data_IF_504856624619
#
_entry.id   IF_504856624619
#
_cell.length_a   1.000
_cell.length_b   1.000
_cell.length_c   1.000
_cell.angle_alpha   90.00
_cell.angle_beta   90.00
_cell.angle_gamma   90.00
#
_symmetry.space_group_name_H-M   'P 1'
#
loop_
_entity.id
_entity.type
_entity.pdbx_description
1 polymer ?
#
# COMPACT_ATOMS: atom_id res chain seq x y z
N UNK A 1 42.26 -12.62 5.24
CA UNK A 1 41.56 -13.23 3.83
C UNK A 1 40.25 -13.11 4.37
N UNK A 2 39.07 -12.13 3.63
CA UNK A 2 38.30 -11.35 3.72
C UNK A 2 37.43 -12.82 2.91
N UNK A 3 36.99 -13.70 3.41
CA UNK A 3 36.01 -14.64 2.34
C UNK A 3 34.54 -13.98 1.62
N UNK A 4 34.79 -13.53 0.76
CA UNK A 4 33.78 -13.58 -0.56
C UNK A 4 32.86 -14.20 -0.05
N UNK A 5 31.92 -14.12 0.37
CA UNK A 5 30.46 -14.78 0.19
C UNK A 5 30.17 -14.95 -1.03
N UNK A 6 29.77 -15.89 -1.68
CA UNK A 6 29.10 -16.19 -2.69
C UNK A 6 27.67 -16.18 -2.49
N UNK A 7 27.98 -14.64 -3.62
CA UNK A 7 26.40 -14.37 -3.68
C UNK A 7 25.12 -15.21 -4.05
N UNK A 8 24.07 -16.35 -3.96
CA UNK A 8 23.31 -17.39 -4.34
C UNK A 8 23.09 -16.40 -5.46
N UNK A 9 22.58 -17.44 -6.43
CA UNK A 9 22.40 -16.97 -7.96
C UNK A 9 20.37 -16.10 -7.66
N UNK A 10 19.79 -16.67 -6.52
CA UNK A 10 18.43 -15.99 -6.17
C UNK A 10 18.78 -14.46 -5.92
N UNK A 11 20.11 -14.42 -5.19
CA UNK A 11 20.28 -12.84 -4.14
C UNK A 11 20.75 -12.60 -6.02
N UNK A 12 21.41 -12.54 -6.37
CA UNK A 12 22.07 -11.66 -7.27
C UNK A 12 21.00 -11.60 -8.35
N UNK A 13 20.49 -12.33 -8.77
CA UNK A 13 18.82 -12.45 -9.81
C UNK A 13 18.18 -11.11 -9.17
N UNK A 14 17.67 -10.66 -8.44
CA UNK A 14 16.90 -9.90 -7.34
C UNK A 14 17.61 -8.74 -7.34
N UNK A 15 19.09 -8.70 -7.23
CA UNK A 15 19.72 -7.29 -6.49
C UNK A 15 19.74 -6.51 -7.93
N UNK A 16 19.63 -7.06 -8.91
CA UNK A 16 19.98 -6.62 -10.47
C UNK A 16 18.90 -5.22 -10.18
N UNK A 17 17.85 -5.44 -9.77
CA UNK A 17 16.32 -4.63 -9.65
C UNK A 17 16.00 -4.27 -11.19
N UNK A 18 15.26 -3.67 -11.13
CA UNK A 18 14.66 -3.35 -12.62
C UNK A 18 12.95 -3.39 -12.43
N UNK A 19 11.97 -2.79 -13.24
CA UNK A 19 11.19 -2.18 -13.52
C UNK A 19 10.37 -3.97 -13.62
N UNK A 20 10.65 -4.38 -14.42
CA UNK A 20 10.44 -5.97 -14.55
C UNK A 20 10.25 -6.77 -13.85
N UNK A 21 11.21 -7.10 -12.67
CA UNK A 21 11.51 -7.81 -11.76
C UNK A 21 10.28 -7.30 -10.65
N UNK A 22 10.48 -5.55 -10.65
CA UNK A 22 9.27 -5.39 -9.63
C UNK A 22 7.86 -5.87 -9.95
N UNK A 23 7.52 -5.73 -11.19
CA UNK A 23 6.20 -5.99 -11.46
C UNK A 23 5.65 -7.82 -10.97
N UNK A 24 7.26 -8.79 -11.37
CA UNK A 24 7.54 -9.72 -11.49
C UNK A 24 7.14 -9.77 -9.90
N UNK A 25 7.61 -9.45 -8.97
CA UNK A 25 7.05 -9.98 -7.51
C UNK A 25 5.83 -9.21 -7.13
N UNK A 26 5.12 -8.45 -7.49
CA UNK A 26 3.84 -7.79 -7.67
C UNK A 26 2.98 -9.06 -8.00
N UNK A 27 3.18 -9.26 -9.26
CA UNK A 27 2.49 -10.41 -9.88
C UNK A 27 1.99 -11.64 -8.94
N UNK A 28 3.64 -12.06 -8.71
CA UNK A 28 3.58 -13.32 -7.72
C UNK A 28 3.20 -13.22 -6.69
N UNK A 29 2.99 -12.10 -6.03
CA UNK A 29 2.74 -11.93 -4.86
C UNK A 29 1.15 -11.81 -4.46
N UNK A 30 0.50 -11.61 -5.85
CA UNK A 30 -1.15 -10.82 -6.11
C UNK A 30 -1.52 -12.63 -6.26
N UNK A 31 -0.96 -13.04 -6.93
CA UNK A 31 -1.11 -14.64 -7.30
C UNK A 31 -1.30 -15.41 -6.32
N UNK A 32 -0.46 -15.81 -5.45
CA UNK A 32 0.17 -16.12 -3.90
C UNK A 32 -1.24 -15.88 -2.85
N UNK A 33 -1.29 -14.48 -3.07
CA UNK A 33 -2.76 -13.59 -2.57
C UNK A 33 -3.66 -14.07 -2.14
N UNK A 34 -3.82 -14.12 -3.74
CA UNK A 34 -5.55 -14.37 -4.25
C UNK A 34 -5.69 -15.99 -4.24
N UNK A 35 -4.69 -17.06 -3.68
CA UNK A 35 -4.87 -17.95 -4.06
C UNK A 35 -4.72 -18.70 -2.29
N UNK A 36 -4.22 -17.45 -1.50
CA UNK A 36 -4.74 -17.60 -0.03
C UNK A 36 -6.13 -17.41 0.37
N UNK A 37 -6.36 -16.39 -0.29
CA UNK A 37 -7.43 -15.71 -0.18
C UNK A 37 -8.67 -16.68 -0.49
N UNK A 38 -8.49 -17.89 -1.97
CA UNK A 38 -9.51 -19.08 -1.91
C UNK A 38 -9.20 -19.67 -0.79
N UNK A 39 -8.11 -20.22 -0.88
CA UNK A 39 -7.98 -21.25 0.60
C UNK A 39 -8.93 -21.20 2.02
N UNK A 40 -8.43 -19.61 2.31
CA UNK A 40 -9.23 -19.49 3.49
C UNK A 40 -10.88 -19.24 3.13
N UNK A 41 -11.17 -19.16 2.18
CA UNK A 41 -12.46 -18.59 1.73
C UNK A 41 -13.22 -20.20 1.47
N UNK A 42 -12.19 -21.17 0.65
CA UNK A 42 -12.75 -22.89 1.11
C UNK A 42 -12.89 -23.55 2.57
N UNK A 43 -11.86 -23.11 3.34
CA UNK A 43 -11.86 -23.42 4.37
C UNK A 43 -12.90 -23.11 5.64
N UNK A 44 -13.67 -21.60 5.75
CA UNK A 44 -13.85 -20.64 6.56
C UNK A 44 -15.10 -20.04 6.02
N UNK A 45 -15.41 -19.93 4.87
CA UNK A 45 -16.37 -19.20 4.08
C UNK A 45 -17.79 -19.14 4.64
N UNK A 46 -17.67 -20.31 5.59
CA UNK A 46 -19.10 -20.36 6.41
C UNK A 46 -18.69 -19.37 7.58
N UNK A 47 -17.69 -18.73 7.74
CA UNK A 47 -17.38 -17.82 8.83
C UNK A 47 -17.97 -16.25 8.29
N UNK A 48 -17.79 -16.11 6.93
CA UNK A 48 -17.68 -14.80 6.28
C UNK A 48 -18.76 -14.24 5.72
N UNK A 49 -19.67 -13.20 6.37
CA UNK A 49 -21.10 -12.90 5.90
C UNK A 49 -20.64 -12.22 4.56
N UNK A 50 -21.40 -13.13 3.73
CA UNK A 50 -21.43 -12.53 2.22
C UNK A 50 -21.83 -11.23 1.80
N UNK A 51 -23.20 -10.74 2.59
CA UNK A 51 -23.60 -9.61 2.46
C UNK A 51 -22.76 -8.22 2.78
N UNK A 52 -22.59 -8.66 4.25
CA UNK A 52 -21.92 -7.51 5.08
C UNK A 52 -20.63 -8.04 5.83
N UNK A 53 -19.40 -7.76 5.38
CA UNK A 53 -18.07 -7.83 5.48
C UNK A 53 -17.78 -7.56 6.92
N UNK A 54 -18.30 -6.69 7.49
CA UNK A 54 -18.16 -5.36 8.94
C UNK A 54 -19.37 -6.40 9.57
N UNK A 55 -20.05 -7.17 9.37
CA UNK A 55 -21.46 -7.37 10.57
C UNK A 55 -20.58 -8.21 11.55
N UNK A 56 -20.11 -9.15 11.34
CA UNK A 56 -19.15 -9.74 12.62
C UNK A 56 -17.57 -9.81 12.45
N UNK A 57 -16.95 -9.64 13.75
CA UNK A 57 -15.78 -9.80 14.08
C UNK A 57 -14.94 -11.45 13.32
N UNK A 58 -15.78 -11.98 12.96
CA UNK A 58 -15.28 -13.54 12.80
C UNK A 58 -15.06 -13.30 10.93
N UNK A 59 -16.07 -12.53 10.50
CA UNK A 59 -16.55 -11.93 8.82
C UNK A 59 -14.73 -11.08 8.63
N UNK A 60 -14.76 -10.49 8.98
CA UNK A 60 -13.49 -9.92 8.99
C UNK A 60 -12.23 -10.51 9.14
N UNK A 61 -11.99 -11.70 10.50
CA UNK A 61 -11.09 -11.77 10.40
C UNK A 61 -10.73 -12.52 9.15
N UNK A 62 -11.75 -13.34 8.92
CA UNK A 62 -11.49 -14.94 7.70
C UNK A 62 -11.63 -13.88 6.36
N UNK A 63 -12.37 -12.60 6.14
CA UNK A 63 -12.35 -12.59 4.78
C UNK A 63 -11.76 -11.26 4.37
N UNK A 64 -10.80 -10.46 5.93
CA UNK A 64 -9.86 -9.56 5.26
C UNK A 64 -8.47 -10.19 6.54
N UNK A 65 -8.53 -9.99 7.29
CA UNK A 65 -7.10 -9.83 8.36
C UNK A 65 -6.43 -11.59 7.87
N UNK A 66 -7.33 -12.72 7.65
CA UNK A 66 -6.07 -13.56 7.24
C UNK A 66 -5.89 -13.98 5.87
N UNK A 67 -6.46 -13.64 5.07
CA UNK A 67 -6.21 -13.66 3.70
C UNK A 67 -4.56 -12.33 3.59
N UNK A 68 -4.57 -10.92 4.48
CA UNK A 68 -3.70 -10.47 4.42
C UNK A 68 -2.14 -10.77 5.29
N UNK A 69 -2.76 -11.64 6.23
CA UNK A 69 -1.36 -12.20 7.13
C UNK A 69 -0.61 -13.30 6.11
N UNK A 70 -1.68 -14.39 5.18
CA UNK A 70 -1.06 -15.12 4.77
C UNK A 70 -0.37 -14.34 3.45
N UNK A 71 -0.62 -13.38 2.96
CA UNK A 71 0.21 -12.02 1.94
C UNK A 71 1.57 -11.88 2.80
N UNK A 72 1.28 -11.19 4.33
CA UNK A 72 2.64 -10.32 5.09
C UNK A 72 3.61 -11.66 4.50
N UNK A 73 3.24 -12.75 5.49
CA UNK A 73 3.84 -13.86 6.10
C UNK A 73 4.81 -14.41 4.21
N UNK A 74 4.33 -13.76 2.91
CA UNK A 74 5.17 -14.46 1.52
C UNK A 74 5.88 -13.00 1.64
N UNK A 75 5.73 -11.72 1.72
CA UNK A 75 6.71 -10.72 1.57
C UNK A 75 7.63 -11.09 2.78
N UNK A 76 7.20 -11.18 3.74
CA UNK A 76 8.01 -11.37 4.94
C UNK A 76 9.50 -12.40 4.71
N UNK A 77 8.88 -13.37 4.31
CA UNK A 77 9.60 -14.50 3.63
C UNK A 77 10.72 -14.03 2.63
N UNK A 78 10.15 -13.66 1.23
CA UNK A 78 10.77 -12.98 0.55
C UNK A 78 11.81 -11.73 0.75
N UNK A 79 11.42 -10.77 1.23
CA UNK A 79 12.20 -9.87 2.35
C UNK A 79 13.40 -10.19 2.93
N UNK A 80 13.11 -11.87 4.05
CA UNK A 80 14.53 -12.51 4.72
C UNK A 80 14.90 -13.23 3.94
N UNK A 81 14.64 -13.73 2.86
CA UNK A 81 15.44 -14.69 1.69
C UNK A 81 16.80 -13.94 1.53
N UNK A 82 16.24 -12.63 1.18
CA UNK A 82 17.36 -11.34 0.23
C UNK A 82 17.98 -10.38 1.63
N UNK A 83 17.89 -10.43 2.66
CA UNK A 83 18.00 -10.25 3.97
C UNK A 83 18.18 -8.57 3.75
N UNK A 84 17.08 -8.12 3.12
CA UNK A 84 16.73 -6.47 2.52
C UNK A 84 15.74 -6.16 3.42
N UNK A 85 15.75 -6.47 4.93
CA UNK A 85 14.95 -5.84 5.69
C UNK A 85 16.12 -4.33 6.31
N UNK A 86 17.01 -4.56 6.33
CA UNK A 86 18.00 -3.61 7.12
C UNK A 86 17.77 -2.24 6.04
N UNK A 87 17.92 -2.89 4.31
CA UNK A 87 17.69 -1.49 3.35
C UNK A 87 16.77 -0.96 3.02
N UNK A 88 15.37 -1.50 3.67
CA UNK A 88 13.99 -1.43 3.33
C UNK A 88 14.13 -0.24 4.50
N UNK A 89 13.96 -0.18 5.36
CA UNK A 89 13.99 0.30 6.44
C UNK A 89 14.75 1.25 7.14
N UNK A 90 15.98 1.26 6.13
CA UNK A 90 17.20 2.39 6.42
C UNK A 90 16.39 3.95 6.25
N UNK A 91 17.02 4.92 6.86
CA UNK A 91 16.99 6.35 5.95
C UNK A 91 16.55 6.66 4.48
N UNK A 92 16.05 7.17 3.53
CA UNK A 92 15.92 6.79 2.12
C UNK A 92 16.93 8.06 2.04
N UNK A 93 17.52 7.61 1.21
CA UNK A 93 19.32 7.69 0.26
C UNK A 93 18.77 9.20 -0.54
N UNK A 94 17.37 9.91 -0.44
CA UNK A 94 17.17 11.08 -1.06
C UNK A 94 16.19 11.72 -0.30
N UNK A 95 15.94 12.62 -0.08
CA UNK A 95 15.12 13.57 0.50
C UNK A 95 13.84 13.68 -0.13
N UNK A 96 12.87 14.46 0.24
CA UNK A 96 11.84 15.49 -0.39
C UNK A 96 11.75 16.78 0.19
N UNK A 97 11.05 17.71 -0.86
CA UNK A 97 11.05 19.27 -0.82
C UNK A 97 10.28 19.56 -0.01
N UNK A 98 9.95 20.63 0.37
CA UNK A 98 8.64 21.32 1.76
C UNK A 98 7.29 20.59 0.92
N UNK A 99 7.11 21.12 -0.12
CA UNK A 99 5.69 20.81 -0.65
C UNK A 99 5.44 19.05 -1.10
N UNK A 100 6.23 18.58 -0.54
CA UNK A 100 5.55 16.89 -0.60
C UNK A 100 4.90 17.05 1.32
N UNK A 101 5.69 17.53 1.62
CA UNK A 101 4.28 17.54 3.07
C UNK A 101 2.64 17.45 2.57
N UNK A 102 2.52 18.05 1.53
CA UNK A 102 0.88 18.52 1.06
C UNK A 102 0.30 17.58 0.97
N UNK A 103 1.00 15.41 1.00
CA UNK A 103 0.75 14.87 0.83
C UNK A 103 0.21 14.37 2.15
N UNK A 104 1.54 13.39 3.16
CA UNK A 104 0.67 13.08 4.54
C UNK A 104 0.06 14.49 5.54
N UNK A 105 -0.06 15.27 5.19
CA UNK A 105 -1.06 16.38 5.55
C UNK A 105 -2.45 16.16 5.27
N UNK A 106 -2.65 15.98 3.86
CA UNK A 106 -3.89 15.73 3.29
C UNK A 106 -4.84 14.24 4.01
N UNK A 107 -3.99 13.35 3.65
CA UNK A 107 -4.17 11.64 4.17
C UNK A 107 -4.60 12.20 5.60
N UNK A 108 -3.67 12.32 6.34
CA UNK A 108 -3.79 12.58 7.90
C UNK A 108 -5.20 13.24 8.33
N UNK A 109 -5.51 14.45 7.68
CA UNK A 109 -6.51 15.12 7.95
C UNK A 109 -7.84 14.49 7.34
N UNK A 110 -7.62 13.49 6.29
CA UNK A 110 -8.92 12.86 5.84
C UNK A 110 -8.72 11.70 6.78
N UNK A 111 -7.91 10.92 7.62
CA UNK A 111 -8.33 9.84 8.54
C UNK A 111 -8.53 10.81 10.29
N UNK A 112 -8.50 12.20 10.50
CA UNK A 112 -8.72 12.13 11.13
C UNK A 112 -10.36 12.94 10.91
N UNK A 113 -10.83 13.25 10.09
CA UNK A 113 -12.01 13.61 9.50
C UNK A 113 -12.82 12.37 9.98
N UNK A 114 -12.60 11.17 9.56
CA UNK A 114 -13.20 9.88 9.26
C UNK A 114 -13.14 9.53 10.72
N UNK A 115 -12.05 9.27 11.43
CA UNK A 115 -12.32 8.79 12.67
C UNK A 115 -13.16 9.54 13.63
N UNK A 116 -13.15 10.66 13.71
CA UNK A 116 -14.28 11.68 14.12
C UNK A 116 -15.57 11.69 13.97
N UNK A 117 -15.73 11.34 12.51
CA UNK A 117 -17.44 10.99 11.43
C UNK A 117 -18.19 9.91 11.48
N UNK A 118 -16.71 8.65 11.92
CA UNK A 118 -17.54 6.88 11.63
C UNK A 118 -18.60 7.49 13.07
N UNK A 119 -19.67 6.46 12.87
CA UNK A 119 -20.73 6.10 13.51
C UNK A 119 -20.49 4.85 14.62
N UNK A 120 -19.75 5.00 14.99
CA UNK A 120 -18.90 3.43 15.89
C UNK A 120 -20.10 2.50 16.22
N UNK A 121 -20.85 3.72 16.92
CA UNK A 121 -22.40 2.51 17.33
C UNK A 121 -23.12 1.66 16.10
N UNK A 122 -22.62 2.06 15.54
CA UNK A 122 -23.27 0.55 14.56
C UNK A 122 -22.48 -0.36 14.05
N UNK A 123 -21.38 -0.65 14.93
CA UNK A 123 -20.60 -1.18 14.77
C UNK A 123 -19.92 -2.35 15.86
N UNK A 124 -20.21 -3.46 15.93
CA UNK A 124 -19.57 -4.29 17.59
C UNK A 124 -17.86 -3.97 17.62
N UNK A 125 -17.71 -3.79 18.91
CA UNK A 125 -16.49 -3.31 19.15
C UNK A 125 -15.45 -4.10 18.55
N UNK A 126 -15.43 -5.62 18.81
CA UNK A 126 -14.64 -6.64 18.16
C UNK A 126 -14.08 -6.37 16.65
N UNK A 127 -15.88 -5.52 16.14
CA UNK A 127 -15.35 -5.43 14.36
C UNK A 127 -14.44 -4.65 14.32
N UNK A 128 -14.85 -3.28 15.09
CA UNK A 128 -13.76 -2.27 15.17
C UNK A 128 -12.15 -2.42 14.90
N UNK A 129 -12.08 -3.16 16.39
CA UNK A 129 -10.38 -3.77 16.37
C UNK A 129 -10.03 -4.35 15.45
N UNK A 130 -10.72 -5.67 14.53
CA UNK A 130 -10.39 -6.21 13.87
C UNK A 130 -10.01 -5.42 12.22
N UNK A 131 -10.46 -4.68 12.40
CA UNK A 131 -10.72 -3.48 11.38
C UNK A 131 -9.66 -2.83 11.27
N UNK A 132 -9.07 -2.22 12.56
CA UNK A 132 -7.93 -1.60 12.38
C UNK A 132 -6.36 -2.25 12.43
N UNK A 133 -7.11 -3.29 12.96
CA UNK A 133 -5.43 -4.33 12.92
C UNK A 133 -5.72 -4.86 11.78
N UNK A 134 -6.58 -4.99 10.79
CA UNK A 134 -6.26 -5.48 9.43
C UNK A 134 -5.80 -4.13 8.32
N UNK A 135 -6.54 -3.24 8.85
CA UNK A 135 -6.15 -2.16 8.19
C UNK A 135 -4.19 -1.67 8.09
N UNK A 136 -3.75 -1.61 9.58
CA UNK A 136 -2.72 -1.39 9.78
C UNK A 136 -1.60 -2.86 9.16
N UNK A 137 -2.26 -3.75 8.77
CA UNK A 137 -1.69 -5.44 8.29
C UNK A 137 -1.68 -5.12 6.49
N UNK A 138 -2.70 -4.08 6.15
CA UNK A 138 -2.67 -3.65 4.60
C UNK A 138 -1.64 -2.73 4.24
N UNK A 139 -1.70 -1.80 5.21
CA UNK A 139 -0.43 -1.20 5.00
C UNK A 139 1.04 -1.03 5.41
N UNK A 140 1.66 -2.29 5.86
CA UNK A 140 2.55 -2.71 6.02
C UNK A 140 2.73 -3.69 4.78
N UNK A 141 1.64 -4.72 4.14
CA UNK A 141 1.59 -5.32 3.15
C UNK A 141 1.94 -4.65 1.68
N UNK A 142 0.98 -3.56 1.30
CA UNK A 142 1.04 -2.77 0.45
C UNK A 142 2.24 -2.03 0.30
N UNK A 143 2.65 -1.33 1.49
CA UNK A 143 3.95 -0.05 1.46
C UNK A 143 4.93 -1.17 1.19
N UNK A 144 5.19 -2.41 2.01
CA UNK A 144 6.79 -3.21 1.48
C UNK A 144 6.69 -3.19 0.39
N UNK A 145 5.58 -4.03 -0.19
CA UNK A 145 6.20 -4.35 -1.60
C UNK A 145 6.17 -3.25 -3.22
N UNK A 146 5.08 -1.89 -2.37
CA UNK A 146 5.20 -0.85 -3.42
C UNK A 146 6.15 0.09 -3.15
N UNK A 147 6.33 0.36 -2.21
CA UNK A 147 7.52 1.59 -1.23
C UNK A 147 8.77 1.05 -0.90
N UNK A 148 8.95 0.07 -0.70
CA UNK A 148 10.12 -1.24 0.35
C UNK A 148 10.58 -1.39 -1.25
N UNK A 149 10.20 -3.34 -1.83
CA UNK A 149 10.96 -3.49 -2.95
C UNK A 149 10.79 -2.89 -3.69
N UNK A 150 9.62 -2.41 -4.48
CA UNK A 150 9.38 -1.81 -5.84
C UNK A 150 10.56 -0.43 -6.41
N UNK A 151 10.16 0.76 -4.99
CA UNK A 151 11.06 1.70 -4.87
C UNK A 151 12.85 1.16 -4.93
N UNK A 152 12.92 0.26 -4.27
CA UNK A 152 14.43 -0.21 -3.80
C UNK A 152 14.60 -1.17 -5.41
N UNK A 153 14.20 -1.61 -5.91
CA UNK A 153 14.23 -2.58 -7.13
C UNK A 153 14.56 -1.85 -8.53
N UNK A 154 13.39 -0.45 -8.64
CA UNK A 154 13.82 0.44 -9.58
C UNK A 154 15.16 1.14 -8.97
N UNK A 155 15.47 2.05 -8.39
CA UNK A 155 16.50 2.52 -7.26
C UNK A 155 17.99 1.83 -8.07
N UNK A 156 18.07 0.55 -7.56
CA UNK A 156 19.23 -0.40 -7.59
C UNK A 156 19.34 -0.50 -9.24
N UNK A 157 18.52 -0.44 -10.06
CA UNK A 157 18.42 -0.02 -11.73
C UNK A 157 18.50 1.44 -12.35
N UNK A 158 19.06 2.48 -11.24
CA UNK A 158 19.68 4.02 -11.23
C UNK A 158 18.34 4.47 -12.05
N UNK A 159 16.84 4.39 -12.16
CA UNK A 159 16.03 5.03 -12.43
C UNK A 159 16.07 6.03 -11.67
N UNK A 160 15.61 7.24 -12.75
CA UNK A 160 15.28 8.28 -11.72
C UNK A 160 14.02 8.72 -11.03
N UNK A 161 13.75 9.14 -10.10
CA UNK A 161 12.98 9.58 -8.55
C UNK A 161 11.32 9.65 -9.18
N UNK A 162 11.35 10.24 -10.57
CA UNK A 162 9.63 10.57 -11.45
C UNK A 162 9.30 8.80 -11.89
N UNK A 163 10.35 8.26 -12.38
CA UNK A 163 10.28 6.76 -12.35
C UNK A 163 9.93 6.18 -11.79
N UNK A 164 10.52 6.21 -10.58
CA UNK A 164 10.55 5.05 -9.23
C UNK A 164 9.12 5.57 -8.80
N UNK A 165 9.06 6.76 -8.40
CA UNK A 165 7.54 7.02 -8.66
C UNK A 165 6.08 6.55 -9.05
N UNK A 166 6.35 7.28 -10.81
CA UNK A 166 5.38 6.73 -11.48
C UNK A 166 5.17 5.02 -11.28
N UNK A 167 6.09 4.24 -11.38
CA UNK A 167 6.01 3.19 -11.48
C UNK A 167 5.73 1.99 -10.45
N UNK A 168 6.42 2.47 -9.75
CA UNK A 168 5.52 2.37 -7.85
C UNK A 168 4.19 2.16 -7.52
N UNK A 169 3.71 3.54 -7.66
CA UNK A 169 2.46 3.83 -7.25
C UNK A 169 1.53 3.26 -8.83
N UNK A 170 1.91 3.00 -9.83
CA UNK A 170 1.26 1.99 -11.09
C UNK A 170 1.39 0.77 -10.56
N UNK A 171 2.20 0.11 -10.05
CA UNK A 171 1.93 -0.99 -9.69
C UNK A 171 0.90 -1.28 -8.35
N UNK A 172 1.16 -0.48 -7.33
CA UNK A 172 -0.16 -0.34 -6.58
C UNK A 172 -1.85 -0.14 -6.73
N UNK A 173 -1.89 0.57 -8.12
CA UNK A 173 -2.99 1.19 -8.78
C UNK A 173 -3.71 0.16 -9.50
N UNK A 174 -2.55 -1.01 -9.92
CA UNK A 174 -2.47 -2.07 -10.80
C UNK A 174 -3.43 -3.21 -9.90
N UNK A 175 -2.77 -3.74 -8.38
CA UNK A 175 -3.27 -4.35 -8.29
C UNK A 175 -4.53 -4.48 -7.39
N UNK A 176 -5.28 -3.46 -7.67
CA UNK A 176 -6.53 -2.86 -7.61
C UNK A 176 -7.38 -3.54 -8.55
N UNK A 177 -6.61 -3.58 -9.53
CA UNK A 177 -7.80 -3.92 -10.78
C UNK A 177 -8.24 -6.03 -10.36
N UNK A 178 -7.33 -6.27 -9.35
CA UNK A 178 -8.40 -7.39 -8.96
C UNK A 178 -9.14 -7.85 -8.50
N UNK A 179 -9.40 -6.72 -8.29
CA UNK A 179 -11.09 -6.22 -7.54
C UNK A 179 -12.29 -6.70 -8.65
N UNK A 180 -11.83 -6.88 -10.19
CA UNK A 180 -12.92 -7.11 -10.75
C UNK A 180 -13.57 -9.03 -10.38
N UNK A 181 -11.88 -9.67 -10.74
CA UNK A 181 -12.44 -11.04 -9.58
C UNK A 181 -13.15 -11.19 -8.36
N UNK A 182 -13.47 -10.30 -7.87
CA UNK A 182 -14.04 -10.03 -6.53
C UNK A 182 -15.69 -9.62 -7.25
N UNK A 183 -16.16 -9.56 -8.60
CA UNK A 183 -17.01 -9.58 -8.80
C UNK A 183 -17.52 -7.89 -8.81
N UNK A 184 -16.47 -6.80 -8.09
CA UNK A 184 -16.75 -5.17 -9.08
C UNK A 184 -17.08 -5.01 -10.16
N UNK A 185 -17.88 -3.98 -10.66
CA UNK A 185 -18.26 -3.38 -11.76
C UNK A 185 -16.83 -2.93 -12.46
N UNK A 186 -16.46 -2.88 -13.46
CA UNK A 186 -15.77 -2.57 -13.95
C UNK A 186 -15.12 -1.40 -14.55
N UNK A 187 -16.19 -0.32 -14.51
CA UNK A 187 -16.25 1.24 -13.93
C UNK A 187 -15.83 1.83 -12.80
N UNK A 188 -16.44 0.89 -11.22
CA UNK A 188 -16.38 1.09 -10.13
C UNK A 188 -14.31 0.93 -10.11
N UNK A 189 -13.87 -0.50 -10.77
CA UNK A 189 -12.12 -0.96 -10.72
C UNK A 189 -12.00 -0.21 -10.80
N UNK A 190 -12.20 0.48 -12.00
CA UNK A 190 -10.93 1.52 -13.40
C UNK A 190 -10.77 2.97 -12.41
N UNK A 191 -12.03 3.17 -11.74
CA UNK A 191 -12.17 4.46 -10.66
C UNK A 191 -11.12 4.38 -9.32
N UNK A 192 -11.01 3.49 -8.78
CA UNK A 192 -10.37 2.57 -7.65
C UNK A 192 -8.62 2.53 -7.87
N UNK A 193 -8.52 1.88 -9.35
CA UNK A 193 -7.68 1.69 -9.94
C UNK A 193 -6.57 3.57 -9.76
N UNK A 194 -7.75 4.23 -10.74
CA UNK A 194 -7.02 5.80 -10.89
C UNK A 194 -6.83 6.69 -9.21
N UNK A 195 -8.01 6.23 -8.49
CA UNK A 195 -7.44 6.87 -6.94
C UNK A 195 -6.48 6.27 -6.26
N UNK A 196 -6.37 5.05 -6.63
CA UNK A 196 -5.24 3.98 -5.50
C UNK A 196 -4.07 4.40 -6.32
N UNK A 197 -3.46 4.74 -7.69
CA UNK A 197 -2.42 5.50 -8.48
C UNK A 197 -2.56 6.79 -7.88
N UNK A 198 -3.31 7.69 -7.46
CA UNK A 198 -2.87 9.13 -6.65
C UNK A 198 -2.69 9.04 -5.92
N UNK A 199 -3.30 8.29 -5.05
CA UNK A 199 -2.58 7.91 -2.99
C UNK A 199 -1.25 7.34 -3.29
N UNK A 200 -1.15 6.36 -4.06
CA UNK A 200 -0.07 5.97 -4.51
C UNK A 200 1.50 6.94 -4.45
N UNK A 201 0.92 7.89 -5.71
CA UNK A 201 1.76 8.76 -5.26
C UNK A 201 2.03 9.47 -4.13
N UNK A 202 0.82 10.05 -3.05
CA UNK A 202 1.24 10.20 -1.76
C UNK A 202 1.87 9.50 -1.12
N UNK A 203 1.77 8.33 -0.96
CA UNK A 203 2.75 7.38 -0.05
C UNK A 203 3.96 7.42 -0.75
N UNK A 204 4.29 7.52 -1.68
CA UNK A 204 5.98 7.65 -2.41
C UNK A 204 6.34 9.60 -2.01
N UNK A 205 4.90 10.20 -1.95
CA UNK A 205 5.67 11.58 -1.72
C UNK A 205 5.51 11.56 0.46
N UNK A 206 5.27 11.03 1.01
CA UNK A 206 5.21 10.70 1.84
C UNK A 206 6.46 9.78 2.20
N UNK A 207 6.65 9.00 1.83
CA UNK A 207 7.92 8.26 2.01
C UNK A 207 9.36 9.70 2.24
N UNK A 208 9.26 10.01 1.13
CA UNK A 208 10.71 10.90 0.58
C UNK A 208 10.72 12.21 1.50
N UNK A 209 9.59 12.30 2.20
CA UNK A 209 9.28 13.78 3.04
C UNK A 209 10.00 13.10 4.60
N UNK A 210 9.30 12.03 4.72
CA UNK A 210 9.73 11.71 6.43
C UNK A 210 10.93 10.64 6.51
N UNK A 211 11.38 10.16 5.10
CA UNK A 211 12.57 9.73 4.81
C UNK A 211 12.43 8.13 5.52
N UNK A 212 11.74 7.06 6.07
CA UNK A 212 11.34 6.06 6.45
C UNK A 212 10.07 5.46 6.10
N UNK A 213 10.18 4.27 5.83
CA UNK A 213 9.44 3.37 5.13
C UNK A 213 7.87 3.02 6.39
N UNK A 214 8.10 3.54 7.58
CA UNK A 214 7.16 3.41 8.68
C UNK A 214 5.97 4.14 8.54
N UNK A 215 6.71 5.47 8.38
CA UNK A 215 5.68 6.01 7.84
C UNK A 215 4.33 5.93 7.01
N UNK A 216 4.76 6.15 5.89
CA UNK A 216 3.54 6.02 4.81
C UNK A 216 2.92 4.26 5.08
N UNK A 217 3.82 3.23 6.03
CA UNK A 217 2.76 2.10 6.62
C UNK A 217 2.05 2.27 7.29
N UNK A 218 1.95 3.43 8.38
CA UNK A 218 1.16 3.68 9.53
C UNK A 218 0.17 4.45 9.19
N UNK A 219 0.43 5.73 8.03
CA UNK A 219 -0.83 6.47 7.53
C UNK A 219 -1.79 5.84 6.55
N UNK A 220 -1.12 4.62 5.95
CA UNK A 220 -1.76 4.15 4.73
C UNK A 220 -2.83 3.14 5.92
N UNK A 221 -2.03 2.42 7.01
CA UNK A 221 -2.79 1.01 7.79
C UNK A 221 -3.94 1.58 8.78
N UNK A 222 -3.58 3.21 8.93
CA UNK A 222 -4.81 3.87 9.18
C UNK A 222 -6.06 4.52 8.26
N UNK A 223 -5.80 4.98 7.13
CA UNK A 223 -6.33 5.27 6.49
C UNK A 223 -7.30 4.42 6.19
N UNK A 224 -7.36 3.00 5.50
CA UNK A 224 -8.32 2.25 4.94
C UNK A 224 -9.23 1.81 6.30
N UNK A 225 -9.03 1.37 7.27
CA UNK A 225 -9.52 1.17 8.45
C UNK A 225 -10.89 2.34 8.40
N UNK A 226 -10.17 3.77 8.28
CA UNK A 226 -11.28 4.66 8.74
C UNK A 226 -12.48 4.82 7.38
N UNK A 227 -11.44 4.44 5.99
CA UNK A 227 -12.91 4.52 5.17
C UNK A 227 -13.45 3.79 5.34
N UNK A 228 -13.04 2.31 5.26
CA UNK A 228 -14.09 0.81 5.62
C UNK A 228 -15.51 1.05 6.25
N UNK A 229 -14.98 1.74 7.66
CA UNK A 229 -15.98 1.79 8.74
C UNK A 229 -16.51 3.28 8.32
N UNK A 230 -16.12 4.16 7.73
CA UNK A 230 -16.95 5.15 7.01
C UNK A 230 -18.20 4.94 6.02
N UNK A 231 -17.65 3.98 5.20
CA UNK A 231 -18.42 3.57 4.10
C UNK A 231 -19.30 2.35 4.19
N UNK A 232 -18.96 1.33 5.28
CA UNK A 232 -19.82 0.20 5.72
C UNK A 232 -19.27 -0.53 4.32
N UNK A 233 -17.98 -0.50 4.01
CA UNK A 233 -17.33 -1.45 2.89
C UNK A 233 -16.34 -1.25 2.00
N UNK A 234 -15.77 -1.92 1.55
CA UNK A 234 -14.61 -2.07 0.54
C UNK A 234 -14.44 -1.84 -0.47
N UNK A 235 -14.20 -0.68 -1.01
CA UNK A 235 -14.15 0.11 -2.40
C UNK A 235 -15.78 0.75 -2.66
N UNK A 236 -16.87 1.24 -1.57
CA UNK A 236 -17.65 1.11 -1.80
C UNK A 236 -18.30 2.80 -1.80
N UNK A 237 -19.05 3.34 -1.87
CA UNK A 237 -19.85 4.75 -1.74
C UNK A 237 -20.32 4.49 -0.44
N UNK A 238 -20.68 5.56 -0.05
CA UNK A 238 -21.52 5.26 1.24
C UNK A 238 -22.95 5.89 1.04
N UNK A 239 -23.68 4.62 1.91
CA UNK A 239 -24.87 4.81 1.27
C UNK A 239 -25.77 5.25 2.59
N UNK A 240 -26.35 6.25 2.75
CA UNK A 240 -27.14 6.43 3.68
C UNK A 240 -26.74 8.33 4.24
N UNK A 241 -27.40 8.64 5.16
CA UNK A 241 -27.24 9.82 5.98
C UNK A 241 -25.63 10.27 6.40
N UNK A 242 -24.72 10.91 5.88
CA UNK A 242 -23.31 10.94 6.37
C UNK A 242 -23.64 12.46 7.69
N UNK A 243 -22.20 12.03 8.59
CA UNK A 243 -21.85 13.21 9.57
C UNK A 243 -21.27 14.58 8.79
N UNK A 244 -21.57 15.45 8.90
CA UNK A 244 -20.51 16.51 8.40
C UNK A 244 -19.07 16.27 8.61
N UNK A 245 -18.70 16.24 8.93
CA UNK A 245 -16.80 15.41 8.92
C UNK A 245 -16.82 14.31 7.92
N UNK A 246 -17.48 13.70 7.57
CA UNK A 246 -17.58 12.40 6.70
C UNK A 246 -17.87 12.96 5.41
N UNK A 247 -18.82 14.17 5.48
CA UNK A 247 -19.02 14.91 3.97
C UNK A 247 -17.31 16.28 3.62
N UNK A 248 -17.18 16.32 5.19
CA UNK A 248 -15.89 17.23 4.15
C UNK A 248 -15.14 16.44 4.09
N UNK A 249 -14.48 14.69 4.19
CA UNK A 249 -13.77 14.01 4.31
C UNK A 249 -14.23 13.27 2.67
N UNK A 250 -14.97 13.37 1.90
CA UNK A 250 -15.74 13.20 0.79
C UNK A 250 -14.76 13.06 -0.69
N UNK A 251 -14.53 15.03 -0.79
CA UNK A 251 -13.13 15.37 -1.37
C UNK A 251 -11.81 14.72 -1.32
N UNK A 252 -11.65 13.67 -0.63
CA UNK A 252 -10.35 13.46 -0.33
C UNK A 252 -9.67 12.76 -1.36
N UNK A 253 -9.81 11.96 -2.57
CA UNK A 253 -9.68 11.28 -3.64
C UNK A 253 -9.10 12.00 -4.47
N UNK A 254 -10.22 13.60 -5.21
CA UNK A 254 -9.65 14.62 -5.49
C UNK A 254 -8.49 15.07 -5.06
N UNK A 255 -8.12 15.63 -4.05
CA UNK A 255 -6.92 15.91 -3.15
C UNK A 255 -6.05 15.19 -3.44
N UNK A 256 -6.01 14.12 -3.38
CA UNK A 256 -4.86 13.29 -3.72
C UNK A 256 -4.35 12.77 -4.93
N UNK A 257 -5.28 13.25 -6.23
CA UNK A 257 -5.23 13.68 -7.52
C UNK A 257 -4.49 14.58 -7.62
N UNK A 258 -5.08 15.73 -7.38
CA UNK A 258 -4.33 17.08 -7.78
C UNK A 258 -2.65 17.21 -7.17
N UNK A 259 -2.77 15.86 -5.74
CA UNK A 259 -1.27 16.45 -5.31
C UNK A 259 -0.48 15.60 -6.29
N UNK A 260 -1.20 14.51 -6.57
CA UNK A 260 -0.45 13.45 -8.01
C UNK A 260 0.18 14.38 -9.33
N UNK A 261 -0.80 15.07 -9.50
CA UNK A 261 -0.66 15.70 -10.48
C UNK A 261 0.43 16.69 -10.48
N UNK A 262 0.67 17.46 -9.15
CA UNK A 262 1.63 18.52 -8.56
C UNK A 262 2.92 17.11 -8.69
N UNK A 263 3.02 16.03 -8.37
CA UNK A 263 4.16 14.98 -8.28
C UNK A 263 4.82 14.74 -9.32
N UNK A 264 3.65 14.38 -10.14
CA UNK A 264 4.44 14.15 -11.94
C UNK A 264 4.95 15.25 -12.37
N UNK A 265 4.68 16.58 -11.81
CA UNK A 265 5.45 18.07 -12.58
C UNK A 265 6.66 18.11 -11.81
N UNK A 266 6.58 17.89 -10.98
CA UNK A 266 7.44 18.23 -9.66
C UNK A 266 8.99 17.54 -8.91
N UNK A 267 8.78 15.90 -9.28
CA UNK A 267 9.67 14.88 -8.82
C UNK A 267 10.37 14.98 -9.70
N UNK A 268 11.37 15.02 -9.26
CA UNK A 268 13.05 15.04 -9.66
C UNK A 268 14.11 14.34 -8.83
N UNK A 269 14.99 13.92 -9.72
CA UNK A 269 16.19 13.18 -8.52
C UNK A 269 16.60 11.91 -9.12
N UNK A 270 17.70 11.34 -8.77
CA UNK A 270 18.27 10.24 -9.30
C UNK A 270 18.83 9.91 -7.57
N UNK A 271 19.14 8.75 -7.24
CA UNK A 271 20.20 8.08 -6.34
C UNK A 271 21.35 7.50 -7.13
N UNK A 272 21.74 8.20 -6.70
CA UNK A 272 23.78 7.84 -7.22
C UNK A 272 23.59 5.96 -6.87
N UNK A 273 24.47 5.78 -7.58
CA UNK A 273 24.87 4.08 -7.33
C UNK A 273 26.27 4.00 -6.35
N UNK A 274 26.20 3.34 -5.86
CA UNK A 274 27.71 2.92 -4.81
C UNK A 274 29.01 2.89 -5.55
N UNK A 275 28.97 2.96 -6.95
CA UNK A 275 29.95 3.17 -7.60
C UNK A 275 30.15 3.87 -8.75
N UNK A 276 29.52 5.12 -8.48
CA UNK A 276 29.86 6.21 -9.49
C UNK A 276 30.43 7.18 -8.84
N UNK A 277 30.35 7.36 -7.53
CA UNK A 277 31.09 8.22 -6.69
C UNK A 277 32.51 8.29 -6.46
N UNK A 278 33.15 7.10 -6.84
CA UNK A 278 34.75 6.99 -7.15
C UNK A 278 34.96 7.22 -8.47
N UNK A 279 34.81 7.71 -9.22
CA UNK A 279 34.77 7.97 -10.65
C UNK A 279 35.06 9.44 -10.94
N UNK A 280 34.49 10.85 -10.55
CA UNK A 280 34.51 12.18 -10.01
C UNK A 280 35.43 13.07 -9.50
#
# INVERSE_FOLDING_TARGET
MTETASTSGWSSFWNRGGWWRAVLVAVVYLVLYLLGGRLVGALFGDQVDAEDLFATPQSVFFGLFLPLAIGAVVLIAFVASLHWFPALFARQPIGGRWWMWLAPVAVVASIVLRLLGIDYASYAAGVVAITFVSGLLVGFVEEILTRGIAVKMLRDAGKSEWVVMVVSSLIFGLLHASNILGGQEILTVALTVVFAFGFGICMYLTLRVTGNLIWPMLIHGLYDPTLFLATGGIDEAHSGPQSELLTLAGPSNMIFILIAIVGLIFVRGRVQRSGEAAVA
#
